data_IF_146173624329
#
_entry.id   IF_146173624329
#
_cell.length_a   1.000
_cell.length_b   1.000
_cell.length_c   1.000
_cell.angle_alpha   90.00
_cell.angle_beta   90.00
_cell.angle_gamma   90.00
#
_symmetry.space_group_name_H-M   'P 1'
#
loop_
_entity.id
_entity.type
_entity.pdbx_description
1 polymer ?
#
# COMPACT_ATOMS: atom_id res chain seq x y z
N UNK A 1 19.97 -7.06 -19.32
CA UNK A 1 19.47 -7.45 -20.88
C UNK A 1 20.41 -6.69 -21.94
N UNK A 2 21.18 -7.25 -22.63
CA UNK A 2 21.65 -6.32 -23.78
C UNK A 2 20.40 -5.47 -24.90
N UNK A 3 19.17 -6.24 -24.78
CA UNK A 3 17.80 -5.65 -25.46
C UNK A 3 17.76 -4.08 -24.67
N UNK A 4 17.83 -4.29 -23.37
CA UNK A 4 17.37 -2.83 -22.61
C UNK A 4 18.45 -2.10 -22.48
N UNK A 5 19.56 -2.44 -22.91
CA UNK A 5 20.86 -1.43 -23.20
C UNK A 5 20.34 -0.85 -24.58
N UNK A 6 19.98 -1.55 -25.23
CA UNK A 6 19.88 -1.00 -27.40
C UNK A 6 18.48 0.17 -27.03
N UNK A 7 17.40 -0.42 -26.21
CA UNK A 7 16.39 0.26 -25.90
C UNK A 7 16.86 1.99 -25.52
N UNK A 8 17.67 2.00 -24.32
CA UNK A 8 18.10 2.63 -23.40
C UNK A 8 18.98 3.85 -24.50
N UNK A 9 19.51 3.28 -25.30
CA UNK A 9 20.72 4.07 -26.22
C UNK A 9 19.93 5.04 -27.34
N UNK A 10 18.50 3.69 -27.57
CA UNK A 10 17.42 4.74 -29.09
C UNK A 10 17.26 5.23 -28.07
N UNK A 11 16.74 5.37 -26.65
CA UNK A 11 16.25 6.37 -25.83
C UNK A 11 16.75 7.82 -25.64
N UNK A 12 18.13 7.69 -25.47
CA UNK A 12 19.12 8.86 -25.62
C UNK A 12 19.11 9.34 -27.06
N UNK A 13 19.43 8.62 -27.90
CA UNK A 13 19.23 9.39 -29.63
C UNK A 13 18.03 10.09 -29.99
N UNK A 14 17.34 9.30 -29.57
CA UNK A 14 15.75 9.93 -29.70
C UNK A 14 16.01 11.91 -29.76
N UNK A 15 15.13 12.28 -30.82
CA UNK A 15 14.74 13.96 -31.09
C UNK A 15 14.32 14.09 -30.23
N UNK A 16 14.87 15.55 -29.16
CA UNK A 16 13.92 15.84 -27.85
C UNK A 16 12.84 16.49 -28.85
N UNK A 17 12.83 16.82 -29.51
CA UNK A 17 11.32 17.60 -29.88
C UNK A 17 10.25 16.99 -30.19
N UNK A 18 10.18 15.78 -30.72
CA UNK A 18 9.74 14.87 -31.78
C UNK A 18 9.05 14.10 -30.20
N UNK A 19 10.15 13.55 -28.86
CA UNK A 19 9.56 12.99 -28.21
C UNK A 19 8.81 13.59 -27.14
N UNK A 20 8.70 15.19 -27.17
CA UNK A 20 7.99 16.31 -26.22
C UNK A 20 6.41 16.06 -27.25
N UNK A 21 6.12 16.33 -28.70
CA UNK A 21 5.32 16.19 -29.51
C UNK A 21 4.47 14.87 -29.27
N UNK A 22 5.34 13.67 -29.03
CA UNK A 22 4.35 12.69 -28.44
C UNK A 22 3.98 12.70 -27.43
N UNK A 23 5.16 13.09 -26.38
CA UNK A 23 4.62 13.31 -25.19
C UNK A 23 2.83 14.36 -24.77
N UNK A 24 2.92 15.40 -25.28
CA UNK A 24 1.57 16.09 -25.27
C UNK A 24 0.46 15.20 -26.16
N UNK A 25 0.91 14.78 -27.26
CA UNK A 25 -0.07 13.98 -28.13
C UNK A 25 -0.81 12.66 -26.98
N UNK A 26 0.18 12.16 -26.26
CA UNK A 26 0.13 11.09 -25.41
C UNK A 26 -0.64 11.72 -24.20
N UNK A 27 -0.85 12.90 -23.64
CA UNK A 27 -1.20 13.20 -22.44
C UNK A 27 -2.87 14.19 -23.19
N UNK A 28 -2.83 14.60 -24.14
CA UNK A 28 -4.44 14.98 -24.95
C UNK A 28 -5.66 13.72 -24.68
N UNK A 29 -4.96 12.41 -24.25
CA UNK A 29 -5.81 11.33 -24.06
C UNK A 29 -6.52 11.52 -22.55
N UNK A 30 -7.50 11.57 -22.50
CA UNK A 30 -8.62 11.70 -20.87
C UNK A 30 -7.61 10.19 -20.29
N UNK A 31 -7.17 10.92 -19.11
CA UNK A 31 -6.08 10.12 -17.60
C UNK A 31 -7.54 9.77 -17.20
N UNK A 32 -7.53 8.06 -17.16
CA UNK A 32 -8.93 7.65 -16.15
C UNK A 32 -8.46 7.58 -15.08
N UNK A 33 -9.15 8.00 -14.07
CA UNK A 33 -9.46 7.63 -12.63
C UNK A 33 -9.54 6.14 -11.78
N UNK A 34 -9.59 5.33 -13.23
CA UNK A 34 -10.61 3.93 -13.12
C UNK A 34 -10.22 3.29 -11.54
N UNK A 35 -8.95 2.76 -11.40
CA UNK A 35 -8.13 2.43 -10.27
C UNK A 35 -7.93 3.00 -9.10
N UNK A 36 -8.59 4.11 -9.33
CA UNK A 36 -8.45 5.10 -8.43
C UNK A 36 -10.38 4.41 -7.46
N UNK A 37 -10.79 5.29 -8.67
CA UNK A 37 -12.34 4.90 -8.12
C UNK A 37 -12.78 3.83 -7.63
N UNK A 38 -12.47 2.66 -8.34
CA UNK A 38 -12.67 1.45 -7.99
C UNK A 38 -12.05 0.92 -6.51
N UNK A 39 -10.95 1.06 -6.25
CA UNK A 39 -10.09 0.88 -4.97
C UNK A 39 -10.55 1.97 -4.08
N UNK A 40 -11.22 3.41 -4.32
CA UNK A 40 -11.69 4.08 -3.28
C UNK A 40 -13.16 3.09 -2.71
N UNK A 41 -13.84 2.80 -3.47
CA UNK A 41 -15.44 2.13 -3.47
C UNK A 41 -15.23 0.71 -2.45
N UNK A 42 -14.36 0.10 -2.83
CA UNK A 42 -13.64 -1.06 -2.28
C UNK A 42 -13.04 -1.04 -0.77
N UNK A 43 -12.58 -0.08 -0.90
CA UNK A 43 -12.02 0.74 0.43
C UNK A 43 -13.36 1.05 1.68
N UNK A 44 -14.28 1.54 0.82
CA UNK A 44 -15.36 2.46 1.99
C UNK A 44 -16.27 1.16 1.64
N UNK A 45 -16.50 0.11 0.97
CA UNK A 45 -17.67 -0.73 0.90
C UNK A 45 -17.27 -2.06 2.27
N UNK A 46 -15.86 -1.93 2.00
CA UNK A 46 -15.47 -3.13 3.36
C UNK A 46 -15.49 -2.51 4.50
N UNK A 47 -15.03 -1.26 4.72
CA UNK A 47 -15.28 -0.63 5.88
C UNK A 47 -16.66 -0.47 6.35
N UNK A 48 -17.47 0.42 5.66
CA UNK A 48 -18.72 0.15 5.77
C UNK A 48 -19.60 -0.82 5.71
N UNK A 49 -19.24 -2.23 5.53
CA UNK A 49 -19.80 -3.11 5.69
C UNK A 49 -19.32 -3.67 7.13
N UNK A 50 -17.97 -4.22 7.76
CA UNK A 50 -18.17 -3.84 9.25
C UNK A 50 -19.01 -2.91 10.07
N UNK A 51 -19.08 -2.12 9.98
CA UNK A 51 -19.82 -0.94 10.63
C UNK A 51 -21.60 -1.65 10.71
N UNK A 52 -21.44 -1.37 9.16
CA UNK A 52 -23.23 -2.01 9.14
C UNK A 52 -23.46 -3.18 9.74
N UNK A 53 -22.55 -4.59 9.82
CA UNK A 53 -23.08 -5.39 10.36
C UNK A 53 -23.19 -5.65 12.03
N UNK A 54 -22.50 -4.60 12.35
CA UNK A 54 -22.07 -4.17 13.74
C UNK A 54 -23.87 -3.54 13.95
N UNK A 55 -24.03 -2.51 13.78
CA UNK A 55 -25.54 -1.48 13.55
C UNK A 55 -26.81 -2.31 14.00
N UNK A 56 -26.29 -3.19 12.68
CA UNK A 56 -27.67 -4.62 12.72
C UNK A 56 -27.69 -5.66 12.89
N UNK A 57 -26.99 -5.64 14.19
CA UNK A 57 -26.43 -7.14 14.95
C UNK A 57 -26.82 -7.89 14.27
N UNK A 58 -25.94 -8.29 12.75
CA UNK A 58 -26.17 -9.21 11.65
C UNK A 58 -24.62 -10.22 12.33
N UNK A 59 -24.80 -11.13 12.82
CA UNK A 59 -23.85 -12.02 13.29
C UNK A 59 -22.82 -12.77 12.31
N UNK A 60 -22.88 -12.17 11.35
CA UNK A 60 -22.06 -12.41 9.85
C UNK A 60 -20.63 -12.42 10.29
N UNK A 61 -20.25 -10.78 10.52
CA UNK A 61 -18.97 -10.47 10.48
C UNK A 61 -18.78 -9.69 12.15
N UNK A 62 -18.28 -10.53 12.81
CA UNK A 62 -17.56 -9.61 14.21
C UNK A 62 -16.71 -9.13 14.56
N UNK A 63 -16.27 -8.34 15.46
CA UNK A 63 -14.96 -7.77 15.38
C UNK A 63 -14.39 -6.38 14.74
N UNK A 64 -13.16 -6.34 14.65
CA UNK A 64 -12.72 -5.39 14.00
C UNK A 64 -11.74 -5.53 12.72
N UNK A 65 -11.15 -4.61 11.53
CA UNK A 65 -10.45 -4.58 10.53
C UNK A 65 -9.43 -6.07 11.02
N UNK A 66 -8.48 -5.94 12.49
CA UNK A 66 -7.62 -6.26 12.66
C UNK A 66 -7.78 -7.87 12.98
N UNK A 67 -8.86 -7.90 13.71
CA UNK A 67 -9.40 -9.34 14.42
C UNK A 67 -11.05 -9.43 14.15
N UNK A 68 -11.17 -10.38 13.01
CA UNK A 68 -12.61 -10.58 12.97
C UNK A 68 -13.38 -11.89 12.75
N UNK A 69 -14.26 -12.00 13.38
CA UNK A 69 -15.33 -13.72 13.10
C UNK A 69 -15.93 -13.49 11.66
N UNK A 70 -16.01 -14.28 10.87
CA UNK A 70 -16.75 -14.82 9.77
C UNK A 70 -17.10 -15.80 9.82
N UNK A 71 -18.60 -15.85 9.64
CA UNK A 71 -19.30 -16.87 9.76
C UNK A 71 -18.72 -18.19 10.60
N UNK A 72 -18.20 -17.79 11.80
CA UNK A 72 -17.51 -18.38 13.22
C UNK A 72 -15.78 -19.06 12.72
N UNK A 73 -15.56 -18.72 11.34
CA UNK A 73 -14.16 -18.61 11.32
C UNK A 73 -13.27 -17.17 11.40
N UNK A 74 -12.03 -17.20 12.12
CA UNK A 74 -11.59 -16.02 12.88
C UNK A 74 -10.74 -16.00 12.16
N UNK A 75 -10.47 -14.44 11.92
CA UNK A 75 -9.59 -14.04 10.72
C UNK A 75 -9.00 -12.62 11.23
N UNK A 76 -7.57 -12.87 11.64
CA UNK A 76 -7.14 -12.26 11.76
C UNK A 76 -5.52 -11.96 11.04
N UNK A 77 -5.47 -10.47 11.44
CA UNK A 77 -4.53 -10.27 11.19
C UNK A 77 -2.84 -10.36 11.23
N UNK A 78 -1.84 -10.95 10.26
CA UNK A 78 -0.72 -11.56 10.56
C UNK A 78 -0.20 -11.08 11.61
N UNK A 79 -0.01 -9.37 11.61
CA UNK A 79 1.07 -8.70 12.33
C UNK A 79 0.34 -8.94 13.93
N UNK A 80 -1.18 -8.88 13.82
CA UNK A 80 -1.48 -9.46 15.32
C UNK A 80 -1.79 -10.18 16.05
N UNK A 81 -2.13 -11.25 15.01
CA UNK A 81 -1.94 -12.62 15.54
C UNK A 81 -0.22 -12.98 15.79
N UNK A 82 0.68 -12.68 15.53
CA UNK A 82 2.35 -12.44 15.56
C UNK A 82 2.45 -11.73 17.07
N UNK A 83 1.91 -10.79 17.23
CA UNK A 83 1.43 -9.62 18.82
C UNK A 83 0.79 -10.83 19.64
N UNK A 84 0.16 -11.46 19.58
CA UNK A 84 -0.63 -11.75 20.85
C UNK A 84 -0.01 -13.15 20.83
N UNK A 85 0.55 -14.01 19.45
CA UNK A 85 1.05 -15.51 20.39
C UNK A 85 2.48 -14.33 21.13
N UNK A 86 3.38 -13.58 20.68
CA UNK A 86 4.07 -12.89 21.23
C UNK A 86 3.46 -12.72 22.85
N UNK A 87 2.85 -11.89 23.07
CA UNK A 87 2.27 -11.63 24.25
C UNK A 87 2.33 -12.62 25.06
N UNK A 88 1.60 -13.86 24.87
CA UNK A 88 0.86 -14.77 25.61
C UNK A 88 2.26 -15.64 25.82
N UNK A 89 3.09 -15.97 24.72
CA UNK A 89 4.49 -16.93 24.88
C UNK A 89 3.80 -18.58 24.25
N UNK A 90 2.68 -18.85 23.71
CA UNK A 90 1.97 -19.58 23.48
C UNK A 90 1.48 -19.39 21.88
N UNK A 91 1.56 -21.03 21.29
CA UNK A 91 1.02 -20.87 19.91
C UNK A 91 -0.40 -21.79 20.08
N UNK A 92 -1.39 -20.34 19.67
CA UNK A 92 -2.70 -20.77 19.74
C UNK A 92 -3.84 -21.20 18.60
N UNK A 93 -3.54 -22.71 18.08
CA UNK A 93 -3.74 -23.06 17.10
C UNK A 93 -5.09 -22.50 16.40
N UNK A 94 -6.03 -22.39 17.23
CA UNK A 94 -7.14 -21.95 16.37
C UNK A 94 -6.85 -20.28 15.89
N UNK A 95 -5.87 -19.21 16.44
CA UNK A 95 -5.58 -17.92 15.98
C UNK A 95 -4.53 -18.58 14.42
N UNK A 96 -3.81 -19.78 14.87
CA UNK A 96 -2.62 -19.75 13.46
C UNK A 96 -3.68 -20.46 12.25
N UNK A 97 -4.63 -20.87 12.39
CA UNK A 97 -5.79 -21.09 10.99
C UNK A 97 -6.33 -20.21 10.71
N UNK A 98 -6.76 -18.86 11.44
CA UNK A 98 -7.52 -17.74 11.34
C UNK A 98 -6.31 -17.07 10.39
N UNK A 99 -5.10 -16.80 10.67
CA UNK A 99 -3.99 -16.31 10.73
C UNK A 99 -3.27 -16.93 8.80
N UNK A 100 -3.85 -17.81 8.82
CA UNK A 100 -3.17 -18.78 7.22
C UNK A 100 -4.05 -18.79 6.70
N UNK A 101 -5.30 -18.38 6.74
CA UNK A 101 -6.57 -18.37 5.95
C UNK A 101 -6.05 -17.01 5.17
N UNK A 102 -5.71 -15.87 6.01
CA UNK A 102 -5.31 -14.31 5.91
C UNK A 102 -4.47 -14.17 4.83
N UNK A 103 -2.94 -15.25 5.38
CA UNK A 103 -2.03 -15.07 4.68
C UNK A 103 -2.17 -15.86 3.28
N UNK A 104 -2.96 -16.75 2.98
CA UNK A 104 -3.56 -17.77 1.52
C UNK A 104 -3.93 -16.67 0.63
N UNK A 105 -5.25 -15.38 1.40
CA UNK A 105 -5.94 -14.70 0.78
C UNK A 105 -5.19 -13.40 0.20
N UNK A 106 -3.96 -12.85 1.25
CA UNK A 106 -3.37 -11.67 0.91
C UNK A 106 -2.11 -12.28 0.17
N UNK A 107 -1.60 -13.42 -0.07
CA UNK A 107 -1.04 -14.03 -1.34
C UNK A 107 -1.47 -13.80 -2.39
N UNK A 108 -2.47 -14.56 -2.32
CA UNK A 108 -3.17 -14.33 -3.34
C UNK A 108 -3.52 -12.84 -4.47
N UNK A 109 -4.09 -12.24 -3.67
CA UNK A 109 -4.27 -10.46 -3.36
C UNK A 109 -3.32 -9.85 -4.26
N UNK A 110 -1.83 -10.33 -3.16
CA UNK A 110 -0.87 -9.19 -3.63
C UNK A 110 -0.16 -8.18 -2.37
N UNK A 111 -0.41 -9.12 -1.04
CA UNK A 111 0.25 -8.93 0.01
C UNK A 111 -0.67 -7.73 0.33
N UNK A 112 0.39 -6.32 0.01
CA UNK A 112 0.47 -5.14 0.53
C UNK A 112 -1.05 -4.41 -0.16
N UNK A 113 -1.56 -4.67 -0.89
CA UNK A 113 -3.09 -4.84 -1.56
C UNK A 113 -3.82 -4.24 -0.34
N UNK A 114 -3.98 -5.44 0.75
CA UNK A 114 -4.58 -4.75 2.01
C UNK A 114 -4.53 -3.00 2.35
N UNK A 115 -3.60 -2.63 2.44
CA UNK A 115 -2.67 -1.45 2.57
C UNK A 115 -3.41 -0.19 2.03
N UNK A 116 -3.64 -0.57 0.79
CA UNK A 116 -4.66 0.29 -0.34
C UNK A 116 -5.83 0.27 -0.48
N UNK A 117 -6.11 -0.94 -0.52
CA UNK A 117 -8.15 -1.51 -0.63
C UNK A 117 -8.26 -1.62 0.33
N UNK A 118 -7.91 -1.93 1.73
CA UNK A 118 -9.07 -1.82 2.78
C UNK A 118 -8.48 -1.32 3.87
N UNK A 119 -7.17 -0.68 3.99
CA UNK A 119 -6.98 0.11 5.24
C UNK A 119 -7.58 1.21 5.32
N UNK A 120 -8.32 1.93 6.46
CA UNK A 120 -9.21 3.20 6.65
C UNK A 120 -8.00 4.01 6.47
N UNK A 121 -7.18 3.93 7.14
CA UNK A 121 -6.35 4.82 7.83
C UNK A 121 -5.58 5.33 6.73
N UNK A 122 -5.28 4.64 5.36
CA UNK A 122 -4.88 4.80 4.28
C UNK A 122 -5.88 6.31 3.18
N UNK A 123 -6.91 5.61 3.31
CA UNK A 123 -7.98 6.92 2.68
C UNK A 123 -7.49 8.85 3.35
N UNK A 124 -7.58 8.29 5.01
CA UNK A 124 -6.98 9.53 5.45
C UNK A 124 -5.41 10.04 5.39
N UNK A 125 -4.32 9.40 5.38
CA UNK A 125 -3.51 9.28 5.01
C UNK A 125 -3.43 10.32 3.44
N UNK A 126 -3.92 9.25 2.59
CA UNK A 126 -4.31 10.29 0.74
C UNK A 126 -4.52 11.42 0.96
N UNK A 127 -5.58 11.75 1.63
CA UNK A 127 -6.31 13.50 1.78
C UNK A 127 -5.14 14.24 2.84
N UNK A 128 -4.50 13.71 3.06
CA UNK A 128 -3.47 14.15 4.45
C UNK A 128 -2.11 14.79 3.52
N UNK A 129 -2.02 13.38 2.37
CA UNK A 129 -0.57 14.10 1.24
C UNK A 129 -1.04 14.86 0.65
N UNK A 130 -2.18 14.97 -0.25
CA UNK A 130 -2.62 15.87 -0.78
C UNK A 130 -2.67 17.83 -0.34
N UNK A 131 -3.18 17.61 0.66
CA UNK A 131 -3.25 18.74 1.63
C UNK A 131 -1.65 18.97 1.48
N UNK A 132 -0.43 18.21 2.37
CA UNK A 132 0.72 18.40 2.58
C UNK A 132 1.30 18.94 0.70
N UNK A 133 1.62 18.14 -0.31
CA UNK A 133 1.32 18.97 -1.51
C UNK A 133 1.09 19.98 -1.95
N UNK A 134 0.03 20.51 -1.39
CA UNK A 134 -0.50 21.72 -1.28
C UNK A 134 0.04 22.50 -1.15
N UNK A 135 0.55 22.55 0.42
CA UNK A 135 1.25 22.92 0.99
C UNK A 135 2.20 23.60 0.96
N UNK A 136 3.02 22.27 0.24
CA UNK A 136 4.79 22.49 -0.22
C UNK A 136 4.86 23.34 -1.49
N UNK A 137 3.84 22.92 -2.16
CA UNK A 137 3.65 24.25 -4.16
C UNK A 137 3.14 25.37 -3.14
N UNK A 138 2.94 25.62 -1.82
CA UNK A 138 3.13 27.44 -1.15
C UNK A 138 3.98 27.35 -0.42
N UNK A 139 5.70 26.61 -0.62
CA UNK A 139 6.43 26.70 -0.08
C UNK A 139 6.63 26.91 1.95
N UNK A 140 5.35 26.26 2.48
CA UNK A 140 4.82 25.97 3.74
C UNK A 140 5.60 24.75 4.75
N UNK A 141 5.62 23.93 4.01
CA UNK A 141 5.99 22.47 4.48
C UNK A 141 7.66 22.26 3.12
N UNK A 142 8.04 21.18 3.76
CA UNK A 142 9.02 20.70 3.18
C UNK A 142 8.93 19.03 3.21
N UNK A 143 9.30 18.30 2.45
CA UNK A 143 8.95 16.83 2.51
C UNK A 143 10.29 16.10 3.11
N UNK A 144 9.98 15.86 4.64
CA UNK A 144 11.77 14.93 5.32
C UNK A 144 11.30 13.50 5.00
N UNK A 145 12.23 13.58 3.86
CA UNK A 145 12.69 11.66 3.38
C UNK A 145 13.60 10.83 5.21
N UNK A 146 12.90 10.05 5.67
CA UNK A 146 13.59 9.28 6.37
C UNK A 146 13.94 7.90 6.11
N UNK A 147 15.11 7.42 6.95
CA UNK A 147 15.69 5.80 6.18
C UNK A 147 14.38 5.16 6.17
N UNK A 148 14.44 4.38 5.27
CA UNK A 148 13.67 3.30 5.48
C UNK A 148 13.80 1.99 6.47
N UNK A 149 14.74 1.66 6.35
CA UNK A 149 15.39 0.80 7.65
C UNK A 149 14.60 0.99 8.92
N UNK A 150 13.95 2.32 9.00
CA UNK A 150 13.50 2.57 10.07
C UNK A 150 11.62 1.45 10.77
N UNK A 151 11.55 0.93 9.67
CA UNK A 151 10.47 0.43 9.25
C UNK A 151 10.60 -1.03 9.90
N UNK A 152 11.59 -2.00 9.96
CA UNK A 152 12.30 -3.04 10.66
C UNK A 152 12.49 -3.19 11.47
N UNK A 153 12.74 -1.53 12.17
CA UNK A 153 13.93 -1.13 13.11
C UNK A 153 12.58 -1.09 14.13
N UNK A 154 11.00 -0.67 13.66
CA UNK A 154 9.95 -0.49 14.41
C UNK A 154 9.54 -1.69 14.67
N UNK A 155 9.21 -2.46 13.46
CA UNK A 155 8.32 -3.86 13.83
C UNK A 155 9.81 -4.68 14.62
N UNK A 156 10.99 -4.94 14.74
CA UNK A 156 11.69 -5.33 15.62
C UNK A 156 11.40 -4.82 17.38
N UNK A 157 11.05 -3.71 17.71
CA UNK A 157 11.32 -2.89 18.51
C UNK A 157 9.38 -3.38 19.25
N UNK A 158 8.82 -2.85 18.48
CA UNK A 158 6.96 -3.62 18.95
C UNK A 158 7.30 -5.39 19.04
N UNK A 159 7.90 -6.13 18.09
CA UNK A 159 8.22 -7.41 18.52
C UNK A 159 8.37 -7.64 19.87
N UNK A 160 9.51 -6.93 20.14
CA UNK A 160 10.44 -6.70 21.27
C UNK A 160 9.68 -6.18 22.65
N UNK A 161 8.99 -5.16 22.29
CA UNK A 161 8.09 -4.84 23.25
C UNK A 161 6.97 -5.55 23.72
N UNK A 162 6.33 -6.41 22.70
CA UNK A 162 5.08 -7.43 23.24
C UNK A 162 5.39 -8.64 23.51
N UNK A 163 7.17 -8.74 23.25
CA UNK A 163 7.47 -10.27 23.97
C UNK A 163 7.71 -10.17 25.49
N UNK A 164 8.13 -8.71 25.88
CA UNK A 164 8.81 -8.58 27.08
C UNK A 164 7.46 -7.58 28.17
N UNK A 165 6.51 -7.36 27.86
CA UNK A 165 5.08 -6.50 28.43
C UNK A 165 4.42 -7.43 28.39
N UNK A 166 4.55 -8.40 27.73
CA UNK A 166 3.35 -9.15 27.45
C UNK A 166 2.12 -8.61 26.95
N UNK A 167 1.87 -7.35 26.36
CA UNK A 167 0.84 -6.84 26.18
C UNK A 167 1.18 -6.64 24.47
N UNK A 168 -0.27 -6.34 23.70
CA UNK A 168 -0.04 -6.38 22.55
C UNK A 168 -0.11 -4.36 21.46
N UNK A 169 1.37 -4.31 22.14
CA UNK A 169 1.55 -2.88 22.31
C UNK A 169 1.46 -2.03 20.65
N UNK A 170 1.77 -2.98 19.47
CA UNK A 170 1.31 -2.59 18.42
C UNK A 170 0.15 -2.07 18.34
N UNK A 171 -1.24 -3.02 18.89
CA UNK A 171 -2.65 -3.10 18.26
C UNK A 171 -3.16 -1.62 19.36
N UNK A 172 -2.29 -1.64 20.17
CA UNK A 172 -2.42 -0.47 20.90
C UNK A 172 -2.40 1.11 20.39
N UNK A 173 -2.09 1.08 19.48
CA UNK A 173 -1.21 2.42 18.99
C UNK A 173 -1.86 2.37 17.27
N UNK A 174 -1.83 1.59 16.49
CA UNK A 174 -2.45 1.33 15.33
C UNK A 174 -3.69 1.92 14.96
N UNK A 175 -3.19 2.75 14.08
CA UNK A 175 -3.96 3.87 13.48
C UNK A 175 -5.10 3.51 13.02
N UNK A 176 -4.90 1.80 11.72
CA UNK A 176 -5.58 1.04 11.33
C UNK A 176 -6.92 0.45 12.15
N UNK A 177 -6.11 -0.23 13.75
CA UNK A 177 -6.98 -0.96 14.56
C UNK A 177 -7.83 0.25 15.35
N UNK A 178 -7.31 1.50 15.67
CA UNK A 178 -7.89 2.37 16.04
C UNK A 178 -9.34 3.21 15.64
N UNK A 179 -8.78 3.17 13.96
CA UNK A 179 -9.87 3.78 13.00
C UNK A 179 -11.11 2.77 12.82
N UNK A 180 -10.65 1.57 12.88
CA UNK A 180 -11.84 0.64 12.75
C UNK A 180 -12.77 0.25 13.55
N UNK A 181 -12.27 0.14 15.20
CA UNK A 181 -12.92 0.27 16.39
C UNK A 181 -13.95 1.75 16.50
N UNK A 182 -13.16 2.46 16.05
CA UNK A 182 -13.90 3.93 16.11
C UNK A 182 -15.43 3.91 15.38
N UNK A 183 -15.31 3.42 13.78
CA UNK A 183 -16.17 2.88 12.99
C UNK A 183 -17.02 1.97 13.64
N UNK A 184 -16.86 1.31 14.30
CA UNK A 184 -17.92 0.32 15.05
C UNK A 184 -18.40 0.99 15.79
N UNK A 185 -17.53 0.86 17.03
CA UNK A 185 -17.69 1.06 18.29
C UNK A 185 -18.15 2.26 18.26
N UNK A 186 -17.92 3.51 17.64
CA UNK A 186 -17.73 5.05 17.76
C UNK A 186 -16.56 5.90 18.54
N UNK A 187 -17.09 6.98 18.30
CA UNK A 187 -15.33 7.87 18.34
C UNK A 187 -14.93 7.54 19.96
N UNK A 188 -13.55 7.61 20.19
CA UNK A 188 -13.06 7.21 21.13
C UNK A 188 -11.52 8.04 21.33
N UNK A 189 -11.08 8.69 22.08
CA UNK A 189 -9.72 9.34 23.17
C UNK A 189 -8.83 9.10 21.69
N UNK A 190 -8.32 7.74 21.72
CA UNK A 190 -7.75 7.28 20.91
C UNK A 190 -7.31 8.27 19.26
N UNK A 191 -8.87 8.44 18.90
CA UNK A 191 -8.50 9.30 16.99
C UNK A 191 -7.69 10.75 17.97
N UNK A 192 -7.43 10.98 18.95
CA UNK A 192 -6.91 12.48 18.90
C UNK A 192 -5.32 11.59 18.40
N UNK A 193 -4.63 10.77 18.86
CA UNK A 193 -3.64 9.97 18.40
C UNK A 193 -3.55 9.79 16.77
N UNK A 194 -4.63 9.21 16.69
CA UNK A 194 -5.00 9.13 14.91
C UNK A 194 -4.63 11.23 13.70
N UNK A 195 -5.11 11.83 14.54
CA UNK A 195 -5.51 13.56 14.42
C UNK A 195 -4.03 13.86 14.34
N UNK A 196 -2.96 13.23 15.65
CA UNK A 196 -1.98 13.97 15.88
C UNK A 196 -0.83 13.15 14.59
N UNK A 197 -0.94 12.43 13.87
CA UNK A 197 -0.39 11.70 13.31
C UNK A 197 -0.55 11.78 11.65
N UNK A 198 -1.76 12.41 11.47
CA UNK A 198 -1.90 12.86 10.38
C UNK A 198 -1.89 14.69 9.85
N UNK A 199 -1.63 15.33 11.37
CA UNK A 199 -0.85 16.18 11.68
C UNK A 199 0.63 16.05 11.26
N UNK A 200 0.91 15.20 11.84
CA UNK A 200 2.84 14.71 11.33
C UNK A 200 2.76 14.72 10.24
N UNK A 201 2.11 14.37 9.33
CA UNK A 201 2.34 13.40 8.08
C UNK A 201 2.00 14.57 6.96
N UNK A 202 0.88 15.95 7.42
CA UNK A 202 1.05 16.77 6.47
C UNK A 202 1.80 17.72 7.12
N UNK A 203 2.70 17.96 7.92
CA UNK A 203 3.70 18.73 8.15
C UNK A 203 5.31 18.28 8.14
N UNK A 204 5.82 17.38 8.44
CA UNK A 204 6.76 17.05 8.43
C UNK A 204 6.96 15.83 7.20
N UNK A 205 6.58 14.61 7.08
CA UNK A 205 6.61 13.90 6.08
C UNK A 205 5.43 13.32 5.54
N UNK A 206 5.03 13.07 4.04
CA UNK A 206 3.79 12.34 3.31
C UNK A 206 3.92 10.88 3.92
N UNK A 207 3.12 10.54 4.15
CA UNK A 207 2.53 9.13 4.71
C UNK A 207 3.83 8.39 5.56
N UNK A 208 4.19 9.07 6.63
CA UNK A 208 5.33 8.47 7.60
C UNK A 208 4.98 7.21 8.28
N UNK A 209 3.69 7.37 8.41
CA UNK A 209 3.86 5.88 9.28
C UNK A 209 3.61 4.98 8.07
N UNK A 210 3.10 5.16 6.96
CA UNK A 210 3.03 3.66 6.12
C UNK A 210 4.41 3.48 5.47
N UNK A 211 5.25 4.25 5.85
CA UNK A 211 6.29 4.58 4.86
C UNK A 211 7.32 3.77 6.03
N UNK A 212 7.49 4.71 7.51
CA UNK A 212 8.55 4.43 8.22
C UNK A 212 8.37 3.50 9.50
N UNK A 213 6.85 3.87 10.05
CA UNK A 213 6.67 3.05 11.15
C UNK A 213 5.94 1.86 11.12
N UNK A 214 4.93 1.69 9.98
CA UNK A 214 3.93 0.38 10.14
C UNK A 214 4.66 -0.68 10.16
N UNK A 215 4.34 -1.92 11.03
CA UNK A 215 4.82 -2.88 10.78
C UNK A 215 3.93 -4.15 9.99
N UNK A 216 2.90 -3.86 9.76
CA UNK A 216 1.70 -4.02 8.86
C UNK A 216 2.48 -4.35 7.03
N UNK A 217 2.73 -3.27 6.73
CA UNK A 217 3.52 -2.90 5.90
C UNK A 217 4.60 -3.66 4.90
N UNK A 218 5.17 -4.08 6.46
CA UNK A 218 6.50 -5.00 6.48
C UNK A 218 6.34 -6.24 6.34
N UNK A 219 5.10 -6.84 6.75
CA UNK A 219 4.85 -8.13 7.27
C UNK A 219 4.14 -8.68 5.42
N UNK A 220 3.15 -7.63 5.09
CA UNK A 220 2.31 -7.67 3.97
C UNK A 220 3.50 -7.33 2.66
N UNK A 221 4.51 -6.95 2.63
CA UNK A 221 5.31 -6.66 1.89
C UNK A 221 6.66 -8.17 1.56
N UNK A 222 6.68 -9.01 2.77
CA UNK A 222 7.07 -10.29 2.32
C UNK A 222 5.75 -11.02 1.80
N UNK A 223 4.99 -11.13 2.45
CA UNK A 223 3.57 -11.81 1.83
C UNK A 223 3.71 -11.78 0.07
N UNK A 224 3.79 -10.40 -0.31
CA UNK A 224 3.42 -10.14 -1.89
C UNK A 224 5.12 -10.53 -2.50
N UNK A 225 5.84 -10.92 -1.98
CA UNK A 225 6.49 -11.82 -2.72
C UNK A 225 6.12 -13.18 -3.80
N UNK A 226 5.09 -13.53 -2.56
CA UNK A 226 4.56 -14.74 -3.69
C UNK A 226 3.62 -14.24 -4.67
N UNK A 227 2.77 -13.32 -4.53
CA UNK A 227 1.83 -13.12 -4.95
C UNK A 227 1.86 -12.92 -6.67
N UNK A 228 0.90 -14.16 -7.25
CA UNK A 228 0.89 -14.00 -8.99
C UNK A 228 0.17 -12.53 -9.14
N UNK A 229 -0.47 -11.41 -8.86
CA UNK A 229 -1.34 -9.97 -8.71
C UNK A 229 0.59 -9.39 -8.91
N UNK A 230 0.41 -8.62 -9.84
CA UNK A 230 1.71 -8.18 -9.65
C UNK A 230 1.70 -6.57 -10.97
N UNK A 231 2.14 -5.44 -10.76
CA UNK A 231 2.08 -4.91 -11.92
C UNK A 231 3.51 -4.70 -12.57
N UNK A 232 3.20 -4.68 -14.02
CA UNK A 232 4.49 -4.96 -14.82
C UNK A 232 4.68 -3.78 -15.87
N UNK A 233 6.02 -2.80 -15.91
CA UNK A 233 6.55 -2.29 -16.64
C UNK A 233 7.63 -2.98 -17.59
N UNK A 234 6.86 -1.76 -19.15
CA UNK A 234 7.41 -2.11 -20.53
C UNK A 234 8.53 -1.13 -20.84
N UNK A 235 9.66 -1.06 -20.86
CA UNK A 235 10.39 -0.17 -21.26
C UNK A 235 10.23 0.68 -22.32
N UNK A 236 10.04 -0.39 -23.38
CA UNK A 236 9.87 0.42 -24.78
C UNK A 236 8.81 1.60 -25.26
N UNK A 237 7.56 1.10 -24.79
CA UNK A 237 6.63 2.44 -24.58
C UNK A 237 6.82 3.69 -23.59
N UNK A 238 7.62 3.30 -22.67
CA UNK A 238 8.23 4.24 -21.68
C UNK A 238 8.56 5.96 -21.89
N UNK A 239 8.10 6.88 -21.96
CA UNK A 239 8.46 8.71 -22.39
C UNK A 239 9.69 8.85 -21.04
N UNK A 240 9.39 8.15 -19.82
CA UNK A 240 10.27 8.70 -18.15
C UNK A 240 9.77 9.68 -18.16
N UNK A 241 8.66 10.01 -18.34
CA UNK A 241 7.95 11.47 -17.37
C UNK A 241 8.38 11.82 -16.10
N UNK A 242 8.18 10.50 -15.15
CA UNK A 242 7.72 10.48 -14.10
C UNK A 242 6.80 10.92 -13.03
N UNK A 243 5.64 10.91 -14.16
CA UNK A 243 4.13 11.12 -13.52
C UNK A 243 3.93 9.79 -12.63
N UNK A 244 3.93 8.85 -12.95
CA UNK A 244 3.77 7.92 -12.37
C UNK A 244 4.49 7.56 -10.89
N UNK A 245 5.70 8.70 -10.71
CA UNK A 245 6.32 8.70 -9.64
C UNK A 245 5.94 9.41 -8.32
N UNK A 246 5.32 10.33 -8.92
CA UNK A 246 4.47 11.26 -8.68
C UNK A 246 3.46 10.98 -7.96
N UNK A 247 2.67 10.41 -8.33
CA UNK A 247 1.28 9.94 -7.64
C UNK A 247 1.70 8.29 -7.18
N UNK A 248 2.75 7.61 -6.94
CA UNK A 248 2.73 6.73 -6.61
C UNK A 248 2.63 6.85 -5.10
N UNK A 249 2.15 6.07 -4.11
CA UNK A 249 2.30 5.96 -2.97
C UNK A 249 3.34 5.21 -1.98
N UNK A 250 4.24 4.67 -3.02
CA UNK A 250 5.62 3.94 -2.17
C UNK A 250 6.30 4.28 -3.68
N UNK A 251 7.06 5.65 -3.53
CA UNK A 251 7.71 5.88 -4.85
C UNK A 251 8.99 5.04 -5.20
N UNK A 252 9.86 4.34 -4.15
CA UNK A 252 10.82 3.40 -4.69
C UNK A 252 10.78 2.33 -5.44
N UNK A 253 9.69 1.93 -5.38
CA UNK A 253 9.02 0.72 -6.39
C UNK A 253 9.29 0.96 -7.59
N UNK A 254 8.89 2.52 -8.10
CA UNK A 254 8.99 2.86 -9.39
C UNK A 254 10.40 3.40 -9.71
N UNK A 255 11.33 3.03 -8.75
CA UNK A 255 13.26 3.26 -9.44
C UNK A 255 13.46 2.45 -10.83
N UNK A 256 12.91 1.73 -11.13
CA UNK A 256 13.15 0.65 -12.23
C UNK A 256 12.75 1.32 -13.71
N UNK A 257 11.43 2.61 -13.37
CA UNK A 257 11.11 3.04 -13.84
C UNK A 257 11.79 4.29 -14.57
N UNK A 258 13.28 4.78 -13.77
CA UNK A 258 13.65 5.76 -14.34
C UNK A 258 14.77 5.55 -15.32
N UNK A 259 14.93 6.52 -15.77
CA UNK A 259 15.41 6.72 -16.98
C UNK A 259 17.40 5.97 -16.93
N UNK A 260 17.44 5.11 -17.74
CA UNK A 260 18.82 4.15 -17.64
C UNK A 260 18.72 3.06 -16.19
N UNK A 261 17.97 3.07 -15.73
CA UNK A 261 17.79 2.30 -14.38
C UNK A 261 17.16 0.38 -15.02
N UNK A 262 16.39 0.36 -15.60
CA UNK A 262 15.63 -0.82 -15.93
C UNK A 262 16.77 -1.74 -16.47
N UNK A 263 17.01 -2.98 -15.70
CA UNK A 263 17.79 -3.89 -16.10
C UNK A 263 17.15 -4.62 -17.41
N UNK A 264 16.30 -4.80 -17.86
CA UNK A 264 15.12 -5.30 -18.83
C UNK A 264 13.85 -4.82 -19.35
N UNK A 265 13.91 -5.05 -20.34
CA UNK A 265 12.72 -4.56 -21.21
C UNK A 265 11.21 -4.69 -20.78
N UNK A 266 11.16 -5.71 -20.01
CA UNK A 266 10.34 -5.94 -18.97
C UNK A 266 10.22 -6.11 -17.39
N UNK A 267 10.13 -5.49 -16.50
CA UNK A 267 10.66 -5.32 -15.16
C UNK A 267 8.74 -5.80 -14.55
N UNK A 268 9.08 -6.83 -13.81
CA UNK A 268 7.84 -6.41 -12.29
C UNK A 268 8.37 -6.09 -11.54
N UNK A 269 7.37 -4.60 -10.93
CA UNK A 269 7.50 -4.14 -9.89
C UNK A 269 7.61 -5.27 -8.63
N UNK A 270 8.55 -4.38 -7.58
CA UNK A 270 8.64 -4.92 -6.19
C UNK A 270 7.59 -5.35 -5.45
N UNK A 271 7.61 -5.91 -4.28
CA UNK A 271 6.97 -6.38 -3.32
C UNK A 271 6.13 -5.74 -2.66
N UNK A 272 7.28 -4.60 -2.12
CA UNK A 272 6.76 -3.46 -1.73
C UNK A 272 5.42 -2.75 -2.52
N UNK A 273 4.86 -2.86 -3.53
CA UNK A 273 4.35 -2.23 -4.54
C UNK A 273 2.77 -2.88 -4.00
N UNK A 274 1.82 -1.93 -3.18
CA UNK A 274 0.62 -1.93 -2.81
C UNK A 274 -0.63 -1.74 -3.65
N UNK A 275 0.07 -2.37 -5.47
CA UNK A 275 -1.27 -2.44 -6.31
C UNK A 275 -2.09 -1.47 -6.26
N UNK A 276 -2.02 -0.24 -5.84
CA UNK A 276 -3.19 0.70 -5.99
C UNK A 276 -3.43 0.98 -7.42
N UNK A 277 -2.70 1.06 -8.45
CA UNK A 277 -2.87 1.24 -9.61
C UNK A 277 -3.37 2.58 -10.26
N UNK A 278 -2.31 3.57 -9.50
CA UNK A 278 -2.66 5.11 -9.55
C UNK A 278 -1.61 4.99 -10.69
N UNK A 279 -0.48 4.13 -10.36
CA UNK A 279 0.53 4.73 -11.97
C UNK A 279 -0.21 3.84 -13.21
N UNK A 280 -0.65 3.08 -13.01
CA UNK A 280 -1.40 2.81 -14.44
C UNK A 280 -2.42 3.77 -14.82
N UNK A 281 -3.29 4.20 -13.99
CA UNK A 281 -4.19 5.28 -14.50
C UNK A 281 -3.59 6.53 -15.20
N UNK A 282 -2.59 6.71 -14.28
CA UNK A 282 -1.16 7.82 -14.94
C UNK A 282 -0.67 7.85 -16.09
N UNK A 283 -0.23 6.44 -16.55
CA UNK A 283 0.63 6.79 -17.48
C UNK A 283 0.01 6.72 -19.21
N UNK A 284 0.26 7.41 -19.63
CA UNK A 284 -0.01 8.00 -21.00
C UNK A 284 -0.02 6.88 -21.73
N UNK A 285 0.88 6.04 -21.64
CA UNK A 285 1.80 4.93 -22.96
C UNK A 285 0.97 3.65 -22.62
N UNK A 286 0.58 3.84 -21.25
CA UNK A 286 -0.02 2.38 -21.20
C UNK A 286 1.30 1.52 -20.82
N UNK A 287 2.65 2.12 -20.27
CA UNK A 287 4.26 1.14 -20.32
C UNK A 287 3.53 0.20 -18.77
N UNK A 288 2.31 0.71 -17.86
CA UNK A 288 2.44 -0.06 -16.80
C UNK A 288 0.85 -0.16 -16.40
N UNK A 289 1.02 -1.36 -16.38
CA UNK A 289 -0.16 -2.30 -17.03
C UNK A 289 -0.41 -3.89 -15.66
N UNK A 290 -1.33 -4.07 -15.00
CA UNK A 290 -1.55 -5.29 -14.10
C UNK A 290 -1.62 -6.47 -14.98
N UNK A 291 -0.55 -7.07 -14.01
CA UNK A 291 -0.08 -8.38 -14.59
C UNK A 291 -0.53 -9.68 -13.99
N UNK A 292 -0.76 -11.16 -14.00
CA UNK A 292 -1.21 -11.68 -13.38
C UNK A 292 -0.14 -12.95 -13.93
N UNK A 293 1.03 -13.80 -13.12
CA UNK A 293 1.89 -14.42 -13.07
C UNK A 293 1.55 -16.00 -14.02
N UNK A 294 1.77 -16.00 -15.09
CA UNK A 294 1.16 -17.08 -15.60
C UNK A 294 -0.17 -17.36 -16.33
N UNK A 295 -0.85 -15.98 -16.28
CA UNK A 295 -1.70 -15.53 -16.89
C UNK A 295 -1.62 -15.42 -18.28
N UNK A 296 -0.70 -14.18 -17.82
CA UNK A 296 0.03 -13.53 -19.48
C UNK A 296 0.43 -13.81 -20.44
N UNK A 297 0.82 -15.21 -20.74
CA UNK A 297 1.35 -16.09 -21.23
C UNK A 297 -0.06 -16.64 -22.19
N UNK A 298 -1.08 -16.68 -21.96
CA UNK A 298 -2.61 -17.17 -22.31
C UNK A 298 -3.62 -16.21 -22.85
N UNK A 299 -3.42 -14.63 -22.21
CA UNK A 299 -3.67 -13.67 -23.15
C UNK A 299 -2.46 -12.79 -24.33
#
# INVERSE_FOLDING_TARGET
>A
TERAQQVHELKRMANKTEVRAAIMLAHQKPHGNTWRNRRWAVLIAVNLFFAVSFGLDIQILEGALTASRFIGFHLIDLNSALQVMLAHKHIIVNLLIGTMTVLVIWMLLGGRTFCSWVCPYHLLAEWAEKLHLFLARKKLVTDQNMNRRLRTAFWLVFALATFGSGYTVFEAISPTGILSRALIYGPGVALLWVAALLLFEIVISRRAWCRYACPIGLTYGVVGILSPVRIKYKLDGCFHEGDCRKVCLVPHVLETVVKGRAVDTEVTLGPDCTRCGLCVDTCPTGSLTFDIKGLSKLL
#
